data_IF_517217832813
#
_entry.id   IF_517217832813
#
_cell.length_a   1.000
_cell.length_b   1.000
_cell.length_c   1.000
_cell.angle_alpha   90.00
_cell.angle_beta   90.00
_cell.angle_gamma   90.00
#
_symmetry.space_group_name_H-M   'P 1'
#
loop_
_entity.id
_entity.type
_entity.pdbx_description
1 polymer ?
#
# COMPACT_ATOMS: atom_id res chain seq x y z
N UNK A 1 33.30 -29.83 8.99
CA UNK A 1 32.82 -30.37 7.47
C UNK A 1 31.32 -30.68 7.68
N UNK A 2 30.59 -30.49 8.46
CA UNK A 2 28.75 -30.77 8.63
C UNK A 2 28.39 -29.46 7.85
N UNK A 3 28.92 -27.95 8.14
CA UNK A 3 28.65 -27.24 7.58
C UNK A 3 28.62 -26.71 6.24
N UNK A 4 30.01 -27.30 5.34
CA UNK A 4 30.00 -27.34 3.91
C UNK A 4 28.77 -28.34 3.45
N UNK A 5 28.44 -29.19 4.24
CA UNK A 5 27.58 -30.10 3.44
C UNK A 5 26.25 -29.78 3.43
N UNK A 6 25.69 -28.88 4.43
CA UNK A 6 24.94 -27.90 4.44
C UNK A 6 24.06 -27.14 3.44
N UNK A 7 25.78 -26.43 3.04
CA UNK A 7 25.21 -25.39 2.43
C UNK A 7 25.86 -25.95 0.88
N UNK A 8 26.46 -27.07 0.30
CA UNK A 8 26.04 -27.56 -0.47
C UNK A 8 24.92 -28.24 -1.11
N UNK A 9 24.10 -28.65 -0.15
CA UNK A 9 23.22 -29.66 0.18
C UNK A 9 22.11 -28.23 -0.44
N UNK A 10 21.89 -26.89 0.10
CA UNK A 10 20.96 -26.04 -0.33
C UNK A 10 21.46 -25.42 -1.76
N UNK A 11 22.57 -25.35 -1.89
CA UNK A 11 22.90 -24.77 -3.24
C UNK A 11 22.64 -25.63 -4.56
N UNK A 12 22.60 -27.35 -4.27
CA UNK A 12 22.12 -28.02 -5.30
C UNK A 12 20.58 -28.19 -5.39
N UNK A 13 19.52 -27.81 -3.66
CA UNK A 13 18.39 -27.84 -4.08
C UNK A 13 18.07 -26.47 -4.48
N UNK A 14 18.47 -25.94 -4.46
CA UNK A 14 18.22 -24.28 -5.33
C UNK A 14 18.22 -24.27 -6.52
N UNK A 15 19.55 -24.87 -7.15
CA UNK A 15 19.47 -25.29 -8.91
C UNK A 15 18.83 -26.26 -9.71
N UNK A 16 18.33 -27.24 -8.79
CA UNK A 16 17.24 -28.22 -9.17
C UNK A 16 15.95 -27.61 -9.15
N UNK A 17 15.55 -26.66 -8.59
CA UNK A 17 14.14 -26.00 -8.90
C UNK A 17 14.29 -24.97 -9.93
N UNK A 18 15.34 -24.86 -11.05
CA UNK A 18 15.32 -23.76 -12.04
C UNK A 18 15.21 -22.34 -11.34
N UNK A 19 14.95 -21.94 -10.06
CA UNK A 19 15.25 -20.71 -9.46
C UNK A 19 16.39 -19.99 -9.95
N UNK A 20 16.46 -19.35 -10.53
CA UNK A 20 17.68 -18.35 -11.16
C UNK A 20 17.92 -17.17 -9.74
N UNK A 21 18.88 -17.42 -9.02
CA UNK A 21 19.24 -16.76 -8.09
C UNK A 21 19.19 -15.11 -8.55
N UNK A 22 19.48 -14.64 -9.64
CA UNK A 22 19.68 -13.34 -9.91
C UNK A 22 18.51 -12.53 -10.44
N UNK A 23 17.15 -13.05 -10.32
CA UNK A 23 15.48 -12.42 -10.55
C UNK A 23 15.27 -11.44 -9.80
N UNK A 24 15.72 -11.49 -8.57
CA UNK A 24 15.50 -9.85 -7.79
C UNK A 24 16.66 -8.77 -7.90
N UNK A 25 17.46 -8.44 -9.20
CA UNK A 25 18.31 -7.31 -9.71
C UNK A 25 16.63 -6.16 -9.78
N UNK A 26 16.48 -5.53 -9.38
CA UNK A 26 16.24 -3.74 -10.20
C UNK A 26 14.69 -3.70 -10.86
N UNK A 27 13.76 -4.37 -9.90
CA UNK A 27 12.46 -3.08 -9.99
C UNK A 27 12.94 -2.28 -8.68
N UNK A 28 13.37 -1.00 -9.21
CA UNK A 28 12.80 -0.08 -8.76
C UNK A 28 11.30 0.32 -8.24
N UNK A 29 11.15 -0.28 -7.12
CA UNK A 29 9.71 -0.01 -6.35
C UNK A 29 9.21 0.96 -6.65
N UNK A 30 8.15 1.15 -7.20
CA UNK A 30 7.61 2.46 -7.59
C UNK A 30 7.19 3.11 -5.90
N UNK A 31 7.77 4.57 -5.15
CA UNK A 31 7.30 4.81 -4.82
C UNK A 31 5.81 4.14 -4.09
N UNK A 32 5.59 4.02 -2.54
CA UNK A 32 4.05 3.54 -2.37
C UNK A 32 3.27 4.95 -2.51
N UNK A 33 1.88 4.73 -2.33
CA UNK A 33 1.27 5.54 -2.61
C UNK A 33 1.03 6.47 -1.29
N UNK A 34 1.23 5.86 -0.05
CA UNK A 34 1.64 6.56 1.00
C UNK A 34 2.45 7.40 1.13
N UNK A 35 3.88 7.08 0.78
CA UNK A 35 4.99 8.12 0.88
C UNK A 35 4.83 9.00 -0.11
N UNK A 36 4.61 9.07 -1.40
CA UNK A 36 3.89 9.64 -2.07
C UNK A 36 3.30 10.91 -1.36
N UNK A 37 2.15 10.52 -0.90
CA UNK A 37 1.36 11.86 0.44
C UNK A 37 1.97 12.64 0.79
N UNK A 38 2.81 11.33 1.53
CA UNK A 38 3.37 11.93 2.89
C UNK A 38 4.89 13.28 2.17
N UNK A 39 5.15 13.18 0.91
CA UNK A 39 6.05 14.28 0.47
C UNK A 39 5.35 15.21 0.17
N UNK A 40 4.07 14.51 -0.73
CA UNK A 40 3.25 16.07 -1.34
C UNK A 40 2.88 17.22 -0.36
N UNK A 41 2.11 16.43 1.08
CA UNK A 41 2.01 16.96 2.37
C UNK A 41 2.95 17.75 3.01
N UNK A 42 4.62 17.33 2.75
CA UNK A 42 5.74 17.81 3.45
C UNK A 42 5.95 19.25 2.31
N UNK A 43 5.77 19.07 1.27
CA UNK A 43 5.71 20.35 0.45
C UNK A 43 4.90 21.04 0.44
N UNK A 44 3.42 20.99 0.71
CA UNK A 44 2.06 22.12 0.58
C UNK A 44 2.32 22.53 2.11
N UNK A 45 2.71 21.82 2.92
CA UNK A 45 3.12 22.58 4.60
C UNK A 45 4.53 23.26 4.92
N UNK A 46 5.22 23.22 3.61
CA UNK A 46 6.63 23.83 3.18
C UNK A 46 6.59 25.32 2.85
N UNK A 47 5.47 25.24 1.85
CA UNK A 47 4.94 26.10 0.60
C UNK A 47 4.56 26.78 1.47
N UNK A 48 3.39 26.52 2.48
CA UNK A 48 2.32 27.27 3.51
C UNK A 48 3.25 28.05 4.36
N UNK A 49 4.18 27.52 5.14
CA UNK A 49 4.70 28.26 6.04
C UNK A 49 6.18 29.37 5.41
N UNK A 50 6.49 29.33 4.28
CA UNK A 50 7.32 30.05 3.80
C UNK A 50 5.91 31.45 3.27
N UNK A 51 5.30 31.23 2.62
CA UNK A 51 4.38 32.03 2.43
C UNK A 51 3.59 32.93 3.52
N UNK A 52 3.29 31.93 4.77
CA UNK A 52 2.97 32.45 5.92
C UNK A 52 3.96 34.05 6.30
N UNK A 53 5.11 32.96 6.60
CA UNK A 53 6.52 33.92 6.70
C UNK A 53 6.71 35.29 6.22
N UNK A 54 6.46 34.91 5.05
CA UNK A 54 6.47 36.55 4.19
C UNK A 54 5.37 37.24 4.24
N UNK A 55 4.20 36.99 4.41
CA UNK A 55 2.92 37.37 5.30
C UNK A 55 3.43 38.86 5.94
N UNK A 56 3.80 37.86 7.77
CA UNK A 56 4.20 38.59 8.82
C UNK A 56 5.31 39.02 8.22
N UNK A 57 6.22 39.21 7.64
CA UNK A 57 7.68 39.85 7.35
C UNK A 57 7.16 41.28 6.81
N UNK A 58 6.23 40.95 5.91
CA UNK A 58 6.00 42.21 4.79
C UNK A 58 5.22 43.57 6.67
N UNK A 59 4.90 43.29 7.23
CA UNK A 59 4.69 44.16 8.33
C UNK A 59 5.90 44.76 8.91
N UNK A 60 7.07 43.81 8.75
CA UNK A 60 8.31 44.31 9.75
C UNK A 60 8.74 45.40 8.44
N UNK A 61 9.27 44.18 7.57
CA UNK A 61 9.85 45.71 6.09
C UNK A 61 8.94 46.82 6.43
N UNK A 62 7.81 46.97 5.90
CA UNK A 62 6.84 48.23 6.09
C UNK A 62 7.16 49.38 7.17
N UNK A 63 7.31 48.55 8.42
CA UNK A 63 7.79 49.12 9.77
C UNK A 63 9.53 49.85 9.83
N UNK A 64 10.17 49.12 9.41
CA UNK A 64 11.01 49.12 9.57
C UNK A 64 11.66 50.56 8.25
N UNK A 65 10.87 50.42 6.78
CA UNK A 65 11.18 51.43 5.69
C UNK A 65 10.51 52.89 6.27
N UNK A 66 9.22 52.84 7.19
CA UNK A 66 8.79 53.96 7.66
C UNK A 66 9.60 54.49 8.84
N UNK A 67 10.15 53.65 9.54
CA UNK A 67 11.24 54.06 10.34
C UNK A 67 12.66 55.09 9.71
N UNK A 68 13.34 54.15 8.88
CA UNK A 68 14.37 54.47 8.12
C UNK A 68 14.18 55.93 7.20
N UNK A 69 12.80 56.19 6.63
CA UNK A 69 12.19 57.34 6.35
C UNK A 69 12.21 58.31 7.34
N UNK A 70 11.36 57.86 8.42
CA UNK A 70 11.04 59.08 9.10
C UNK A 70 12.60 59.76 9.80
N UNK A 71 13.57 58.40 10.39
CA UNK A 71 14.72 59.27 10.97
C UNK A 71 15.39 59.53 9.52
N UNK A 72 15.62 59.99 8.72
CA UNK A 72 16.33 60.76 7.75
C UNK A 72 15.57 62.09 7.87
N UNK A 73 13.93 62.19 7.55
CA UNK A 73 13.75 63.46 7.69
C UNK A 73 13.66 64.11 8.98
N UNK A 74 14.10 63.38 9.88
CA UNK A 74 14.59 64.16 11.82
C UNK A 74 15.92 64.58 11.43
N UNK A 75 16.46 64.19 10.97
CA UNK A 75 17.82 64.35 10.86
C UNK A 75 17.95 65.34 9.97
N UNK A 76 17.40 65.79 8.74
CA UNK A 76 17.47 67.36 7.74
C UNK A 76 16.87 68.10 8.70
N UNK A 77 15.64 67.81 9.72
CA UNK A 77 14.91 68.74 10.28
C UNK A 77 16.25 69.26 11.54
N UNK A 78 16.87 68.40 11.99
CA UNK A 78 17.79 68.90 13.17
C UNK A 78 18.94 69.75 13.03
N UNK A 79 19.28 69.38 11.41
CA UNK A 79 20.81 70.05 10.73
C UNK A 79 19.70 71.58 10.38
N UNK A 80 18.73 71.76 9.64
CA UNK A 80 17.79 72.73 9.37
C UNK A 80 17.78 74.16 11.01
N UNK A 81 17.58 73.19 12.18
CA UNK A 81 17.64 74.31 12.94
C UNK A 81 18.66 74.36 13.80
N UNK A 82 19.45 73.45 13.67
CA UNK A 82 21.10 73.88 13.97
C UNK A 82 21.84 75.64 13.16
N UNK A 83 21.51 74.97 11.81
CA UNK A 83 21.87 76.03 10.97
C UNK A 83 20.99 77.51 11.33
N UNK A 84 19.87 77.42 11.20
CA UNK A 84 18.91 78.64 12.25
C UNK A 84 19.96 78.97 12.93
N UNK A 85 19.74 78.31 13.97
CA UNK A 85 20.57 78.82 15.30
C UNK A 85 21.68 79.89 15.39
N UNK A 86 22.49 78.68 14.88
CA UNK A 86 23.65 79.49 14.49
C UNK A 86 23.43 80.84 13.49
N UNK A 87 23.18 80.54 12.81
CA UNK A 87 22.96 81.92 11.94
C UNK A 87 22.25 82.86 12.77
N UNK A 88 21.73 82.84 13.93
CA UNK A 88 20.13 83.36 14.77
C UNK A 88 21.36 83.65 15.57
N UNK A 89 22.73 83.18 16.22
CA UNK A 89 23.53 83.63 17.04
C UNK A 89 24.59 84.19 16.78
N UNK A 90 24.80 84.20 15.25
CA UNK A 90 25.84 84.99 14.83
C UNK A 90 25.59 86.36 14.22
N UNK A 91 24.21 86.46 13.85
CA UNK A 91 23.74 87.99 13.91
C UNK A 91 23.16 88.89 15.11
N UNK A 92 22.82 88.23 15.64
CA UNK A 92 22.47 88.60 17.55
C UNK A 92 23.71 89.07 18.09
N UNK A 93 25.05 88.48 17.62
CA UNK A 93 26.28 88.64 18.10
C UNK A 93 26.54 90.21 17.68
N UNK A 94 26.76 90.13 16.26
CA UNK A 94 26.83 91.26 15.66
C UNK A 94 26.10 92.54 15.96
N UNK A 95 24.88 92.34 16.11
CA UNK A 95 24.12 93.35 16.30
C UNK A 95 24.65 93.92 18.07
N UNK A 96 24.85 93.02 18.85
CA UNK A 96 25.07 93.07 20.08
C UNK A 96 26.55 94.04 20.41
N UNK A 97 27.40 93.60 19.45
CA UNK A 97 28.73 94.19 19.55
C UNK A 97 28.63 95.43 18.92
N UNK A 98 27.65 95.90 17.64
CA UNK A 98 27.24 97.35 17.13
C UNK A 98 26.63 98.14 18.15
N UNK A 99 25.65 97.78 18.96
CA UNK A 99 25.07 98.35 19.88
C UNK A 99 26.21 98.52 21.80
N UNK A 100 27.27 97.87 21.36
CA UNK A 100 28.23 98.03 22.40
C UNK A 100 28.95 99.13 22.30
N UNK A 101 29.48 99.22 20.90
CA UNK A 101 30.39 100.19 20.07
C UNK A 101 30.12 101.34 20.04
N UNK A 102 28.26 101.55 20.26
CA UNK A 102 27.55 102.60 19.86
C UNK A 102 27.59 103.38 21.40
N UNK A 103 27.04 102.75 22.35
CA UNK A 103 26.87 102.48 23.81
C UNK A 103 28.40 103.57 24.61
N UNK A 104 29.39 102.81 23.80
CA UNK A 104 30.62 103.28 24.56
C UNK A 104 31.12 104.95 23.64
N UNK A 105 29.99 105.39 23.16
CA UNK A 105 30.53 106.12 22.26
C UNK A 105 29.40 107.66 22.59
N UNK A 106 28.35 107.26 23.28
CA UNK A 106 27.83 107.89 24.06
C UNK A 106 28.52 109.41 24.91
N UNK A 107 29.19 108.28 25.74
CA UNK A 107 29.89 109.33 26.86
C UNK A 107 30.69 110.47 26.28
N UNK A 108 31.11 110.82 24.79
CA UNK A 108 31.96 111.96 24.13
C UNK A 108 30.83 113.06 23.57
N UNK A 109 29.45 112.25 23.43
CA UNK A 109 28.66 113.50 23.27
C UNK A 109 28.95 114.62 23.90
N UNK A 110 28.62 115.92 23.73
CA UNK A 110 28.45 116.98 24.66
C UNK A 110 27.46 117.55 24.37
N UNK A 111 26.38 117.29 23.47
CA UNK A 111 25.17 117.96 23.54
C UNK A 111 23.82 116.92 24.09
N UNK A 112 23.44 117.39 24.58
CA UNK A 112 22.30 116.96 25.55
C UNK A 112 21.25 115.99 24.30
N UNK A 113 20.84 116.57 23.65
CA UNK A 113 19.76 116.11 22.32
C UNK A 113 19.94 115.22 21.53
N UNK A 114 21.91 115.53 21.24
CA UNK A 114 22.45 114.02 20.44
C UNK A 114 22.70 112.92 21.71
N UNK A 115 22.88 112.76 23.01
CA UNK A 115 22.94 112.13 23.75
C UNK A 115 21.89 111.21 23.64
N UNK A 116 20.45 112.21 23.64
CA UNK A 116 19.28 111.36 24.11
C UNK A 116 18.83 110.83 22.50
N UNK A 117 18.79 111.07 21.64
CA UNK A 117 18.75 110.65 20.63
C UNK A 117 19.23 109.50 20.08
N UNK A 118 20.83 109.12 20.34
CA UNK A 118 21.27 108.01 20.61
C UNK A 118 21.07 107.09 21.62
N UNK A 119 20.97 107.59 22.89
CA UNK A 119 20.15 106.63 23.94
C UNK A 119 19.02 105.56 23.24
N UNK A 120 17.99 106.71 23.45
CA UNK A 120 16.76 106.34 22.60
C UNK A 120 16.82 105.36 20.83
N UNK A 121 17.78 105.51 20.11
CA UNK A 121 18.16 104.46 18.89
C UNK A 121 18.66 103.24 19.69
N UNK A 122 19.50 103.50 20.37
CA UNK A 122 20.01 101.96 21.12
C UNK A 122 19.24 101.41 21.86
N UNK A 123 18.52 101.90 22.78
CA UNK A 123 17.13 101.72 23.10
C UNK A 123 16.07 100.29 22.40
N UNK A 124 15.98 101.33 21.32
CA UNK A 124 15.26 100.45 20.05
C UNK A 124 15.88 99.52 19.61
N UNK A 125 17.26 99.59 19.21
CA UNK A 125 18.14 98.27 18.73
C UNK A 125 17.90 97.04 20.04
N UNK A 126 18.45 97.55 21.07
CA UNK A 126 18.14 96.83 22.34
C UNK A 126 16.92 95.78 22.37
N UNK A 127 15.66 96.99 22.08
CA UNK A 127 13.78 96.34 22.14
C UNK A 127 14.29 95.44 20.58
N UNK A 128 14.44 95.39 19.75
CA UNK A 128 14.23 94.86 18.52
C UNK A 128 15.36 93.49 18.25
N UNK A 129 16.55 93.25 18.91
CA UNK A 129 17.21 92.23 19.55
C UNK A 129 16.30 91.50 20.48
N UNK A 130 15.54 92.03 21.47
CA UNK A 130 14.36 90.87 22.30
C UNK A 130 13.59 90.33 21.39
N UNK A 131 12.99 91.21 20.79
CA UNK A 131 11.75 90.76 19.69
C UNK A 131 11.97 89.59 18.56
N UNK A 132 13.30 89.67 18.78
CA UNK A 132 14.13 88.67 17.44
C UNK A 132 14.30 87.41 18.08
N UNK A 133 14.52 87.12 19.59
CA UNK A 133 15.09 86.04 20.41
C UNK A 133 13.52 85.71 20.94
N UNK A 134 12.75 86.58 21.44
CA UNK A 134 11.02 86.26 21.69
C UNK A 134 10.89 85.66 20.10
N UNK A 135 10.45 85.45 18.86
CA UNK A 135 10.18 85.33 18.12
C UNK A 135 11.14 83.82 17.95
N UNK A 136 12.02 83.76 17.81
CA UNK A 136 12.44 82.18 17.65
C UNK A 136 12.42 81.44 18.63
N UNK A 137 12.12 81.82 20.19
CA UNK A 137 11.54 81.27 21.22
C UNK A 137 9.86 80.56 20.85
N UNK A 138 9.41 81.13 20.38
CA UNK A 138 7.77 80.88 20.16
C UNK A 138 7.81 80.17 18.95
N UNK A 139 9.13 80.16 17.84
CA UNK A 139 9.01 79.02 17.13
C UNK A 139 9.33 77.84 17.24
N UNK A 140 9.96 77.73 18.54
CA UNK A 140 10.89 76.68 18.68
C UNK A 140 9.84 75.97 19.44
N UNK A 141 8.92 77.25 20.42
CA UNK A 141 8.19 76.45 21.02
C UNK A 141 6.44 75.69 20.39
N UNK A 142 6.92 76.23 19.25
CA UNK A 142 5.79 75.40 17.91
C UNK A 142 6.39 74.18 17.55
N UNK A 143 7.18 74.68 16.87
CA UNK A 143 7.99 72.91 16.70
C UNK A 143 8.26 71.99 18.05
N UNK A 144 8.29 72.30 19.01
CA UNK A 144 8.32 71.22 20.37
C UNK A 144 6.46 70.39 20.05
N UNK A 145 5.94 71.83 20.22
CA UNK A 145 4.55 70.99 20.21
C UNK A 145 4.46 70.39 18.89
N UNK A 146 4.30 70.75 17.75
CA UNK A 146 4.95 69.61 16.21
C UNK A 146 5.37 68.09 16.24
N UNK A 147 6.72 68.14 17.48
CA UNK A 147 7.01 66.80 17.48
C UNK A 147 6.03 66.62 18.65
N UNK A 148 5.49 66.86 19.45
CA UNK A 148 4.73 66.04 20.89
C UNK A 148 3.17 65.49 20.05
N UNK A 149 2.68 66.10 18.82
CA UNK A 149 1.82 66.10 18.15
C UNK A 149 2.40 64.93 17.10
N UNK A 150 2.92 64.72 16.51
CA UNK A 150 4.05 63.65 15.76
C UNK A 150 4.48 62.39 16.30
N UNK A 151 4.83 62.23 17.75
CA UNK A 151 5.08 61.55 18.55
C UNK A 151 3.57 60.73 19.08
N UNK A 152 2.89 61.23 19.28
CA UNK A 152 1.37 60.70 19.53
C UNK A 152 0.49 59.61 18.42
N UNK A 153 0.98 60.32 17.37
CA UNK A 153 0.61 60.10 15.99
C UNK A 153 1.03 58.42 15.46
N UNK A 154 2.63 59.09 15.86
CA UNK A 154 3.80 57.52 15.62
C UNK A 154 2.96 56.64 16.59
N UNK A 155 2.74 56.60 17.93
CA UNK A 155 2.37 56.07 18.71
C UNK A 155 1.20 55.01 18.52
N UNK A 156 0.47 55.68 18.21
CA UNK A 156 -1.19 54.97 17.43
C UNK A 156 -0.70 54.11 16.49
N UNK A 157 0.07 54.61 15.37
CA UNK A 157 0.22 53.91 14.17
C UNK A 157 1.22 53.06 14.40
N UNK A 158 2.06 52.64 15.65
CA UNK A 158 2.91 51.58 15.93
C UNK A 158 1.96 50.64 16.82
N UNK A 159 0.77 51.20 17.27
CA UNK A 159 -0.24 50.25 18.00
C UNK A 159 -1.15 49.62 16.98
N UNK A 160 -1.40 49.97 16.08
CA UNK A 160 -1.97 49.83 14.75
C UNK A 160 -1.58 48.32 13.99
N UNK A 161 -0.06 49.09 13.75
CA UNK A 161 0.73 47.75 13.11
C UNK A 161 1.14 46.31 13.87
N UNK A 162 0.92 46.99 15.29
CA UNK A 162 1.02 45.46 16.38
C UNK A 162 -0.17 45.12 16.12
N UNK A 163 -1.34 45.22 16.35
CA UNK A 163 -2.62 44.84 16.23
C UNK A 163 -2.88 44.13 14.68
N UNK A 164 -2.12 44.61 13.74
CA UNK A 164 -2.29 44.07 12.39
C UNK A 164 -1.38 42.94 12.36
N UNK A 165 0.20 43.16 13.08
CA UNK A 165 1.24 41.70 12.99
C UNK A 165 0.24 40.52 13.95
N UNK A 166 -0.27 40.89 14.72
CA UNK A 166 -0.78 39.64 16.27
C UNK A 166 -1.75 39.28 15.18
N UNK A 167 -2.90 39.95 14.41
CA UNK A 167 -4.03 39.21 13.56
C UNK A 167 -3.57 38.70 12.19
N UNK A 168 -2.46 38.75 12.07
CA UNK A 168 -1.38 38.07 10.60
C UNK A 168 -1.13 36.91 11.41
N UNK A 169 -0.38 37.05 12.52
CA UNK A 169 0.38 35.68 13.01
C UNK A 169 -0.62 34.83 13.25
N UNK A 170 -1.57 35.37 14.13
CA UNK A 170 -2.67 34.23 14.61
C UNK A 170 -3.99 33.66 13.17
N UNK A 171 -3.87 34.33 12.11
CA UNK A 171 -4.70 33.65 11.31
C UNK A 171 -3.54 33.02 10.33
N UNK A 172 -1.95 33.15 10.40
CA UNK A 172 -1.40 32.15 9.75
C UNK A 172 -1.33 30.52 11.05
N UNK A 173 -1.32 30.70 12.20
CA UNK A 173 -1.35 30.02 13.33
C UNK A 173 -2.52 28.99 13.23
N UNK A 174 -3.85 29.13 12.97
CA UNK A 174 -4.77 29.21 12.43
C UNK A 174 -5.19 28.09 11.41
N UNK A 175 -4.29 28.79 10.29
CA UNK A 175 -4.52 28.20 8.88
C UNK A 175 -3.57 27.01 8.66
N UNK A 176 -1.83 27.28 9.79
CA UNK A 176 -1.18 26.18 9.54
C UNK A 176 -1.48 25.06 10.55
N UNK A 177 -2.67 25.21 11.60
CA UNK A 177 -3.06 23.95 12.48
C UNK A 177 -4.31 23.51 11.49
N UNK A 178 -5.12 24.37 10.74
CA UNK A 178 -6.28 23.53 10.17
C UNK A 178 -5.70 22.93 8.89
N UNK A 179 -4.48 22.93 8.16
CA UNK A 179 -3.92 22.22 7.40
C UNK A 179 -2.97 20.74 7.78
N UNK A 180 -2.15 21.18 8.63
CA UNK A 180 -1.42 20.09 9.82
C UNK A 180 -2.39 19.28 9.84
N UNK A 181 -3.91 19.42 10.12
CA UNK A 181 -4.85 18.57 10.35
C UNK A 181 -5.36 17.73 9.43
N UNK A 182 -5.55 18.43 8.32
CA UNK A 182 -6.12 18.03 6.94
C UNK A 182 -5.20 17.15 6.09
N UNK A 183 -3.67 17.70 6.49
CA UNK A 183 -2.45 16.40 5.88
C UNK A 183 -2.08 15.55 6.42
N UNK A 184 -2.28 15.39 7.77
CA UNK A 184 -2.65 14.07 8.82
C UNK A 184 -3.91 13.40 8.15
N UNK A 185 -4.85 13.52 8.07
CA UNK A 185 -5.90 13.00 7.51
C UNK A 185 -5.67 12.85 5.99
N UNK A 186 -5.09 12.54 5.10
CA UNK A 186 -4.74 12.48 3.94
C UNK A 186 -3.60 11.43 3.67
N UNK A 187 -3.02 11.61 4.96
CA UNK A 187 -1.17 10.73 5.02
C UNK A 187 -2.27 9.61 6.12
N UNK A 188 -3.50 9.38 6.51
CA UNK A 188 -3.70 8.41 7.29
C UNK A 188 -4.94 7.67 6.08
N UNK A 189 -5.55 8.25 5.75
CA UNK A 189 -6.51 7.57 4.26
C UNK A 189 -5.44 6.69 3.43
N UNK A 190 -4.35 7.51 3.07
CA UNK A 190 -3.55 6.76 2.39
C UNK A 190 -3.30 5.34 3.09
N UNK A 191 -2.45 5.71 3.74
CA UNK A 191 -1.90 4.36 4.91
C UNK A 191 -3.11 3.41 4.63
N UNK A 192 -4.21 3.61 5.23
CA UNK A 192 -5.12 3.06 5.51
C UNK A 192 -5.89 2.40 3.84
N UNK A 193 -5.99 2.81 2.91
CA UNK A 193 -6.50 2.06 1.22
C UNK A 193 -4.71 1.12 0.48
N UNK A 194 -3.80 1.49 1.42
CA UNK A 194 -2.64 0.64 0.97
C UNK A 194 -2.81 -0.53 1.28
N UNK A 195 -3.20 -0.33 2.81
CA UNK A 195 -3.25 -1.39 3.82
C UNK A 195 -4.33 -2.42 3.52
N UNK A 196 -5.38 -1.77 3.08
CA UNK A 196 -6.57 -2.16 2.43
C UNK A 196 -6.36 -3.19 1.24
N UNK A 197 -5.83 -2.66 -0.01
CA UNK A 197 -5.18 -3.39 -0.96
C UNK A 197 -4.20 -4.53 -0.75
N UNK A 198 -3.09 -4.38 0.18
CA UNK A 198 -2.91 -5.16 0.47
C UNK A 198 -2.90 -6.89 1.01
N UNK A 199 -4.54 -6.30 1.98
CA UNK A 199 -4.90 -7.22 3.07
C UNK A 199 -5.86 -8.13 1.93
N UNK A 200 -6.86 -7.21 1.31
CA UNK A 200 -7.50 -7.74 0.07
C UNK A 200 -6.13 -8.56 -0.84
N UNK A 201 -5.41 -7.73 -1.67
CA UNK A 201 -4.50 -9.00 -2.57
C UNK A 201 -4.15 -10.22 -1.95
N UNK A 202 -4.15 -10.44 -0.41
CA UNK A 202 -3.46 -11.80 0.27
C UNK A 202 -4.76 -12.73 0.28
N UNK A 203 -6.11 -11.99 0.83
CA UNK A 203 -7.07 -12.56 0.94
C UNK A 203 -7.25 -13.15 -0.50
N UNK A 204 -7.13 -12.72 -1.60
CA UNK A 204 -7.71 -12.94 -2.65
C UNK A 204 -6.53 -14.59 -3.15
N UNK A 205 -5.47 -13.98 -2.75
CA UNK A 205 -4.12 -15.24 -2.69
C UNK A 205 -3.89 -16.46 -2.46
N UNK A 206 -4.86 -16.27 -1.17
CA UNK A 206 -5.20 -17.06 0.26
C UNK A 206 -6.92 -18.14 -0.65
N UNK A 207 -7.81 -17.44 -0.74
CA UNK A 207 -9.02 -18.19 -1.51
C UNK A 207 -8.56 -18.66 -2.62
N UNK A 208 -7.92 -18.18 -3.51
CA UNK A 208 -7.32 -18.91 -4.87
C UNK A 208 -6.93 -20.22 -4.32
N UNK A 209 -5.79 -20.18 -3.27
CA UNK A 209 -5.01 -21.34 -3.16
C UNK A 209 -5.94 -22.10 -2.54
N UNK A 210 -6.84 -21.85 -1.52
CA UNK A 210 -7.84 -22.76 -0.74
C UNK A 210 -8.67 -23.33 -1.72
N UNK A 211 -9.23 -23.18 -3.04
CA UNK A 211 -9.85 -23.29 -4.23
C UNK A 211 -8.74 -24.10 -4.71
N UNK A 212 -7.94 -24.15 -5.45
CA UNK A 212 -7.08 -25.06 -6.50
C UNK A 212 -7.13 -26.46 -5.22
N UNK A 213 -6.97 -26.02 -3.68
CA UNK A 213 -6.40 -27.39 -3.06
C UNK A 213 -8.05 -28.11 -3.29
N UNK A 214 -9.02 -27.67 -2.92
CA UNK A 214 -10.36 -27.85 -2.75
C UNK A 214 -10.67 -29.05 -4.10
N UNK A 215 -10.38 -28.32 -5.37
CA UNK A 215 -10.81 -28.90 -6.53
C UNK A 215 -9.76 -29.75 -6.59
N UNK A 216 -8.19 -30.02 -6.33
CA UNK A 216 -7.66 -31.33 -6.42
C UNK A 216 -8.17 -32.32 -5.45
N UNK A 217 -8.59 -31.85 -4.09
CA UNK A 217 -9.48 -33.26 -2.99
C UNK A 217 -10.38 -33.59 -3.70
N UNK A 218 -11.12 -32.92 -4.75
CA UNK A 218 -12.33 -33.14 -5.68
C UNK A 218 -12.58 -34.43 -6.98
N UNK A 219 -10.79 -33.78 -7.22
CA UNK A 219 -10.00 -35.01 -8.54
C UNK A 219 -9.97 -36.22 -8.09
N UNK A 220 -9.16 -36.47 -6.60
CA UNK A 220 -8.77 -37.72 -6.11
C UNK A 220 -9.85 -38.41 -5.73
N UNK A 221 -10.86 -37.59 -5.03
CA UNK A 221 -12.54 -38.58 -4.81
C UNK A 221 -12.84 -38.92 -5.50
N UNK A 222 -13.41 -38.50 -6.59
CA UNK A 222 -13.50 -39.07 -8.26
C UNK A 222 -13.04 -40.27 -8.50
N UNK A 223 -11.58 -40.12 -8.67
CA UNK A 223 -10.71 -40.54 -9.38
C UNK A 223 -10.85 -42.71 -8.18
N UNK A 224 -11.04 -42.05 -6.64
CA UNK A 224 -10.72 -43.03 -5.77
C UNK A 224 -12.43 -43.74 -6.41
N UNK A 225 -13.58 -43.03 -5.92
CA UNK A 225 -15.08 -43.06 -6.68
C UNK A 225 -15.18 -44.51 -7.76
N UNK A 226 -14.05 -43.91 -8.94
CA UNK A 226 -13.76 -45.03 -10.30
C UNK A 226 -13.13 -46.09 -10.04
N UNK A 227 -12.11 -45.91 -9.06
CA UNK A 227 -11.09 -46.92 -8.62
C UNK A 227 -12.29 -48.28 -8.15
N UNK A 228 -13.05 -48.09 -6.84
CA UNK A 228 -13.79 -48.70 -6.05
C UNK A 228 -15.11 -49.03 -7.23
N UNK A 229 -15.30 -48.72 -8.53
CA UNK A 229 -16.75 -48.96 -8.93
C UNK A 229 -15.62 -49.93 -10.22
N UNK A 230 -14.89 -50.05 -10.61
CA UNK A 230 -13.63 -50.56 -11.24
C UNK A 230 -13.54 -52.17 -10.17
N UNK A 231 -12.84 -51.94 -8.98
CA UNK A 231 -13.06 -53.37 -8.40
C UNK A 231 -14.39 -53.69 -7.81
N UNK A 232 -15.04 -53.46 -7.84
CA UNK A 232 -16.63 -53.76 -7.97
C UNK A 232 -17.09 -54.56 -9.18
N UNK A 233 -16.55 -54.11 -10.49
CA UNK A 233 -16.54 -54.80 -11.96
C UNK A 233 -15.48 -56.18 -11.60
N UNK A 234 -14.85 -56.01 -11.19
CA UNK A 234 -13.52 -57.10 -11.27
C UNK A 234 -14.27 -58.56 -10.62
N UNK A 235 -14.28 -57.79 -9.33
CA UNK A 235 -15.09 -58.69 -8.29
C UNK A 235 -15.96 -59.77 -9.39
N UNK A 236 -16.97 -58.87 -9.42
CA UNK A 236 -18.72 -59.39 -10.32
C UNK A 236 -18.06 -60.03 -11.30
N UNK A 237 -17.15 -59.90 -12.55
CA UNK A 237 -16.52 -60.54 -13.08
C UNK A 237 -15.93 -62.02 -12.86
N UNK A 238 -15.39 -61.80 -11.60
CA UNK A 238 -14.42 -62.90 -11.28
C UNK A 238 -15.52 -64.16 -10.54
N UNK A 239 -16.92 -63.69 -9.94
CA UNK A 239 -17.93 -64.42 -9.40
C UNK A 239 -18.38 -65.15 -10.49
N UNK A 240 -18.72 -64.50 -11.86
CA UNK A 240 -19.36 -64.69 -13.19
C UNK A 240 -18.59 -66.20 -13.52
N UNK A 241 -17.29 -65.68 -13.81
CA UNK A 241 -16.57 -66.63 -14.38
C UNK A 241 -16.26 -68.01 -13.57
N UNK A 242 -16.19 -68.19 -12.43
CA UNK A 242 -16.31 -68.66 -11.19
C UNK A 242 -17.35 -69.48 -11.43
N UNK A 243 -18.54 -69.30 -11.42
CA UNK A 243 -20.21 -69.80 -11.68
C UNK A 243 -20.61 -70.48 -13.01
N UNK A 244 -19.82 -70.03 -13.82
CA UNK A 244 -19.73 -70.20 -15.55
C UNK A 244 -18.82 -71.36 -15.42
N UNK A 245 -17.64 -71.60 -14.54
CA UNK A 245 -16.80 -72.71 -14.41
C UNK A 245 -17.55 -73.90 -13.77
N UNK A 246 -18.16 -73.90 -12.71
CA UNK A 246 -19.23 -74.88 -11.96
C UNK A 246 -20.16 -75.31 -13.08
N UNK A 247 -21.00 -73.91 -13.60
CA UNK A 247 -21.63 -74.91 -14.48
C UNK A 247 -21.37 -75.80 -15.75
N UNK A 248 -20.54 -74.79 -16.29
CA UNK A 248 -19.63 -76.27 -17.44
C UNK A 248 -19.30 -77.07 -16.70
N UNK A 249 -18.49 -77.78 -15.28
CA UNK A 249 -18.37 -78.70 -14.76
C UNK A 249 -19.32 -79.60 -14.51
N UNK A 250 -20.60 -78.86 -13.98
CA UNK A 250 -21.44 -79.69 -13.56
C UNK A 250 -22.10 -80.48 -14.97
N UNK A 251 -21.90 -79.36 -16.50
CA UNK A 251 -23.17 -79.99 -17.11
C UNK A 251 -22.25 -81.39 -17.95
N UNK A 252 -20.62 -81.01 -17.63
CA UNK A 252 -19.70 -81.93 -18.13
C UNK A 252 -19.75 -83.21 -17.61
N UNK A 253 -20.06 -82.73 -16.58
CA UNK A 253 -20.15 -84.46 -15.38
C UNK A 253 -21.41 -85.03 -15.72
N UNK A 254 -22.63 -84.84 -16.18
CA UNK A 254 -23.55 -85.46 -16.41
C UNK A 254 -23.93 -85.79 -17.64
N UNK A 255 -23.04 -85.81 -19.21
CA UNK A 255 -22.64 -85.69 -20.30
C UNK A 255 -21.84 -87.12 -20.17
N UNK A 256 -21.04 -86.85 -18.84
CA UNK A 256 -19.85 -88.10 -19.21
C UNK A 256 -20.44 -89.19 -18.62
N UNK A 257 -21.37 -88.72 -17.30
CA UNK A 257 -22.20 -90.29 -16.75
C UNK A 257 -23.37 -90.88 -17.83
N UNK A 258 -23.49 -89.53 -18.46
CA UNK A 258 -24.84 -90.44 -19.54
C UNK A 258 -24.26 -91.17 -20.73
N UNK A 259 -22.52 -90.47 -21.31
CA UNK A 259 -22.00 -91.46 -21.80
C UNK A 259 -21.51 -92.58 -21.02
N UNK A 260 -21.30 -92.70 -20.16
CA UNK A 260 -21.16 -94.07 -19.35
C UNK A 260 -21.75 -94.94 -19.12
N UNK A 261 -23.38 -94.38 -18.83
CA UNK A 261 -24.41 -95.12 -18.90
C UNK A 261 -24.73 -96.15 -20.26
N UNK A 262 -24.95 -94.89 -21.52
CA UNK A 262 -24.95 -95.39 -22.81
C UNK A 262 -23.75 -96.54 -23.19
N UNK A 263 -22.62 -96.36 -22.59
CA UNK A 263 -21.85 -97.75 -22.71
C UNK A 263 -21.66 -98.92 -22.13
N UNK A 264 -22.72 -99.00 -20.66
CA UNK A 264 -22.76 -99.81 -20.01
C UNK A 264 -24.24 -100.65 -20.39
N UNK A 265 -25.23 -99.87 -21.25
CA UNK A 265 -26.24 -100.54 -21.82
C UNK A 265 -25.60 -100.73 -23.24
N UNK A 266 -24.66 -100.22 -23.64
CA UNK A 266 -24.84 -100.87 -24.80
C UNK A 266 -23.39 -102.38 -24.62
N UNK A 267 -22.95 -102.60 -23.66
CA UNK A 267 -21.93 -103.78 -23.06
C UNK A 267 -22.66 -104.58 -22.86
N UNK A 268 -24.09 -104.15 -21.97
CA UNK A 268 -25.05 -105.47 -21.30
C UNK A 268 -25.91 -105.96 -22.61
N UNK A 269 -26.44 -105.09 -23.86
CA UNK A 269 -26.95 -105.60 -24.89
C UNK A 269 -25.69 -106.60 -25.77
N UNK A 270 -24.54 -105.81 -25.93
CA UNK A 270 -23.88 -107.06 -26.50
C UNK A 270 -23.29 -108.27 -25.76
N UNK A 271 -23.58 -108.46 -24.29
CA UNK A 271 -23.74 -109.59 -23.70
C UNK A 271 -24.81 -110.19 -23.84
N UNK A 272 -25.71 -109.76 -23.39
CA UNK A 272 -27.47 -110.25 -24.05
C UNK A 272 -27.03 -110.87 -25.39
N UNK A 273 -26.75 -110.03 -26.61
CA UNK A 273 -26.65 -110.95 -28.08
C UNK A 273 -25.72 -111.89 -27.65
N UNK A 274 -25.06 -112.09 -27.07
CA UNK A 274 -23.64 -113.20 -27.08
C UNK A 274 -24.46 -114.21 -26.63
N UNK A 275 -25.11 -113.71 -25.24
CA UNK A 275 -25.78 -114.94 -24.33
C UNK A 275 -26.78 -116.04 -25.60
N UNK A 276 -27.40 -114.81 -26.60
CA UNK A 276 -28.44 -115.26 -26.98
C UNK A 276 -27.74 -116.22 -28.17
N UNK A 277 -26.36 -115.78 -28.82
CA UNK A 277 -26.00 -116.55 -29.94
C UNK A 277 -25.56 -118.35 -29.48
N UNK A 278 -25.12 -118.15 -27.96
CA UNK A 278 -24.39 -119.63 -27.00
C UNK A 278 -26.06 -120.06 -27.23
N UNK A 279 -27.14 -119.50 -26.46
CA UNK A 279 -28.54 -120.32 -26.48
C UNK A 279 -28.56 -120.78 -27.90
N UNK A 280 -28.28 -120.31 -28.87
CA UNK A 280 -29.20 -120.59 -30.02
C UNK A 280 -27.95 -121.95 -30.75
N UNK A 281 -26.50 -121.83 -30.19
CA UNK A 281 -25.92 -122.51 -30.39
C UNK A 281 -26.20 -123.86 -29.74
N UNK A 282 -26.34 -124.01 -28.72
CA UNK A 282 -27.17 -124.83 -28.21
C UNK A 282 -28.06 -125.99 -28.62
N UNK A 283 -28.70 -125.49 -28.49
CA UNK A 283 -29.85 -125.55 -29.57
C UNK A 283 -30.00 -126.14 -30.51
N UNK A 284 -29.06 -125.88 -31.21
CA UNK A 284 -28.58 -126.15 -32.83
C UNK A 284 -27.73 -127.93 -32.42
N UNK A 285 -26.94 -127.90 -31.46
CA UNK A 285 -26.24 -129.19 -30.86
C UNK A 285 -27.17 -129.95 -30.12
N UNK A 286 -28.49 -129.26 -29.58
CA UNK A 286 -29.14 -130.73 -29.01
C UNK A 286 -29.91 -131.42 -29.78
N UNK A 287 -30.83 -130.53 -31.01
CA UNK A 287 -31.63 -130.63 -32.45
C UNK A 287 -30.45 -131.77 -33.00
N UNK A 288 -29.21 -131.54 -33.34
CA UNK A 288 -28.19 -132.17 -34.12
C UNK A 288 -28.10 -133.53 -33.10
N UNK A 289 -27.82 -133.76 -31.91
CA UNK A 289 -27.74 -134.82 -31.26
C UNK A 289 -28.88 -135.63 -31.17
N UNK A 290 -29.89 -134.86 -31.20
CA UNK A 290 -31.46 -135.70 -31.21
C UNK A 290 -31.36 -136.31 -32.67
N UNK A 291 -31.12 -135.60 -33.45
CA UNK A 291 -30.90 -136.24 -35.30
C UNK A 291 -30.26 -137.34 -35.10
N UNK A 292 -28.94 -137.34 -34.80
CA UNK A 292 -28.19 -138.72 -34.30
C UNK A 292 -29.24 -139.46 -33.54
N UNK A 293 -29.66 -139.33 -32.62
CA UNK A 293 -29.83 -140.32 -31.62
C UNK A 293 -30.77 -140.67 -32.44
N UNK A 294 -32.12 -140.15 -33.00
CA UNK A 294 -33.26 -140.70 -33.94
C UNK A 294 -32.32 -141.30 -35.47
N UNK A 295 -31.51 -141.02 -35.57
CA UNK A 295 -30.57 -141.88 -36.89
C UNK A 295 -30.28 -143.17 -36.24
N UNK A 296 -29.77 -143.65 -34.85
CA UNK A 296 -28.91 -144.34 -34.17
C UNK A 296 -30.36 -145.24 -33.87
N UNK A 297 -31.99 -144.96 -32.86
CA UNK A 297 -32.87 -145.28 -32.68
C UNK A 297 -33.44 -146.06 -34.22
N UNK A 298 -33.24 -145.23 -35.44
CA UNK A 298 -33.77 -146.38 -36.48
C UNK A 298 -32.93 -147.00 -36.77
N UNK A 299 -31.45 -146.67 -36.62
CA UNK A 299 -30.71 -147.93 -37.23
C UNK A 299 -30.73 -149.68 -36.42
N UNK A 300 -31.31 -148.99 -35.16
CA UNK A 300 -31.59 -150.55 -34.28
C UNK A 300 -32.79 -150.80 -34.45
N UNK A 301 -33.86 -150.18 -34.75
CA UNK A 301 -34.58 -150.63 -35.15
C UNK A 301 -35.22 -151.26 -36.23
N UNK A 302 -34.10 -151.07 -37.47
CA UNK A 302 -33.51 -151.89 -38.12
C UNK A 302 -33.02 -153.18 -38.07
N UNK A 303 -32.05 -153.07 -37.40
CA UNK A 303 -31.22 -154.89 -36.74
C UNK A 303 -32.39 -155.54 -36.42
N UNK A 304 -33.74 -155.05 -35.72
CA UNK A 304 -34.52 -156.49 -34.99
C UNK A 304 -35.55 -156.46 -36.11
N UNK A 305 -35.89 -156.03 -37.14
CA UNK A 305 -36.56 -156.65 -38.31
C UNK A 305 -36.04 -157.42 -39.78
N UNK A 306 -35.00 -157.83 -39.51
CA UNK A 306 -33.91 -158.95 -40.09
C UNK A 306 -34.11 -160.08 -39.82
N UNK A 307 -34.59 -160.39 -38.58
CA UNK A 307 -34.65 -161.84 -37.92
C UNK A 307 -35.89 -162.46 -37.80
#
# INVERSE_FOLDING_TARGET
MYLYSVFVRLTAQTEALGEDPNVHKDKKEEPRKSHKQVEHSRQRLTKLLRDGTELVTNVQIAADARETQRRAEEEELRRLRIERLDNEAKTSLEKFEEITKKWLSTGTKKIPQEQWELLNSQQQQCGQLIEDKNKLIGELQQELKRKDDHYVKDLKKQAEDIDILIGRMEEQIKNLMKTYREELLEIERAFESERRELLNSSRNKWEKGMQARRDKEQVLEDLMNRMKKVEEYENQLNQLRVQDGEEYNLIKIKLENDVQLLQQQLQQMKATYQLNQEKLEYNYQVLKKRDEENTVTKSQQKRRITR
#
